data_IF_481531859305
#
_entry.id   IF_481531859305
#
_cell.length_a   1.000
_cell.length_b   1.000
_cell.length_c   1.000
_cell.angle_alpha   90.00
_cell.angle_beta   90.00
_cell.angle_gamma   90.00
#
_symmetry.space_group_name_H-M   'P 1'
#
loop_
_entity.id
_entity.type
_entity.pdbx_description
1 polymer ?
#
# COMPACT_ATOMS: atom_id res chain seq x y z
N UNK A 1 -8.11 22.93 -11.76
CA UNK A 1 -7.51 21.97 -11.73
C UNK A 1 -7.35 20.64 -12.68
N UNK A 2 -7.26 19.67 -12.98
CA UNK A 2 -7.48 18.87 -13.56
C UNK A 2 -7.66 17.47 -12.38
N UNK A 3 -8.61 16.82 -12.79
CA UNK A 3 -8.95 15.68 -11.42
C UNK A 3 -9.40 14.26 -12.28
N UNK A 4 -9.26 13.32 -12.33
CA UNK A 4 -9.58 11.87 -12.44
C UNK A 4 -10.60 11.70 -11.38
N UNK A 5 -12.03 11.44 -12.23
CA UNK A 5 -13.15 11.72 -10.94
C UNK A 5 -14.03 10.14 -11.12
N UNK A 6 -14.79 9.83 -10.24
CA UNK A 6 -15.68 8.20 -9.99
C UNK A 6 -17.12 9.56 -9.56
N UNK A 7 -17.69 9.38 -11.29
CA UNK A 7 -18.73 10.45 -10.94
C UNK A 7 -20.29 9.60 -10.80
N UNK A 8 -20.23 8.67 -10.90
CA UNK A 8 -21.41 7.70 -10.76
C UNK A 8 -20.90 6.11 -10.35
N UNK A 9 -21.81 5.37 -9.33
CA UNK A 9 -21.47 4.10 -9.36
C UNK A 9 -21.21 3.27 -10.71
N UNK A 10 -20.25 2.40 -10.86
CA UNK A 10 -20.28 1.42 -11.73
C UNK A 10 -19.73 2.35 -13.40
N UNK A 11 -19.79 3.71 -13.47
CA UNK A 11 -19.77 3.99 -14.75
C UNK A 11 -18.06 4.50 -14.83
N UNK A 12 -17.62 4.23 -15.76
CA UNK A 12 -15.96 5.20 -16.04
C UNK A 12 -15.80 6.16 -15.22
N UNK A 13 -14.63 6.39 -14.66
CA UNK A 13 -14.34 7.83 -14.11
C UNK A 13 -13.83 8.23 -15.41
N UNK A 14 -13.62 9.77 -15.31
CA UNK A 14 -13.13 10.39 -15.94
C UNK A 14 -12.41 11.94 -15.61
N UNK A 15 -11.95 11.72 -16.56
CA UNK A 15 -10.79 13.49 -16.42
C UNK A 15 -11.98 14.65 -16.73
N UNK A 16 -11.49 15.83 -15.46
CA UNK A 16 -12.70 16.59 -15.20
C UNK A 16 -11.80 17.80 -15.19
N UNK A 17 -11.68 18.95 -15.72
CA UNK A 17 -11.70 20.11 -14.97
C UNK A 17 -12.63 20.95 -14.02
N UNK A 18 -11.75 21.06 -12.74
CA UNK A 18 -12.52 21.28 -11.46
C UNK A 18 -12.46 22.61 -10.69
N UNK A 19 -12.75 23.32 -10.09
CA UNK A 19 -12.10 24.46 -9.13
C UNK A 19 -11.02 24.17 -8.41
N UNK A 20 -9.63 24.70 -8.37
CA UNK A 20 -8.87 24.12 -7.67
C UNK A 20 -9.35 24.54 -6.03
N UNK A 21 -9.57 23.75 -5.17
CA UNK A 21 -9.71 23.60 -3.96
C UNK A 21 -8.77 24.86 -2.78
N UNK A 22 -9.33 25.39 -2.04
CA UNK A 22 -8.44 26.06 -1.01
C UNK A 22 -8.77 25.15 0.38
N UNK A 23 -7.70 25.27 1.23
CA UNK A 23 -7.06 24.79 2.65
C UNK A 23 -8.28 25.59 3.43
N UNK A 24 -9.00 24.72 4.92
CA UNK A 24 -10.06 25.75 5.86
C UNK A 24 -8.94 25.57 7.01
N UNK A 25 -9.09 25.94 7.82
CA UNK A 25 -8.33 25.70 9.09
C UNK A 25 -8.21 24.53 9.33
N UNK A 26 -6.59 24.36 10.04
CA UNK A 26 -6.67 23.08 10.04
C UNK A 26 -5.79 22.28 9.22
N UNK A 27 -6.02 22.23 7.68
CA UNK A 27 -6.08 22.26 6.27
C UNK A 27 -4.51 22.46 5.81
N UNK A 28 -4.16 21.39 4.98
CA UNK A 28 -2.60 21.53 4.13
C UNK A 28 -3.45 21.91 2.55
N UNK A 29 -3.57 22.15 1.72
CA UNK A 29 -3.42 22.06 0.26
C UNK A 29 -2.13 21.18 -0.18
N UNK A 30 -2.18 20.67 -1.20
CA UNK A 30 -1.07 19.69 -1.52
C UNK A 30 -0.97 19.85 -2.78
N UNK A 31 0.17 20.65 -3.43
CA UNK A 31 0.60 20.23 -4.89
C UNK A 31 0.77 18.78 -5.12
N UNK A 32 0.01 17.92 -5.68
CA UNK A 32 0.55 16.46 -5.90
C UNK A 32 1.91 16.36 -6.44
N UNK A 33 2.06 15.37 -6.47
CA UNK A 33 3.88 15.30 -6.98
C UNK A 33 3.61 13.96 -7.75
N UNK A 34 3.48 13.15 -6.92
CA UNK A 34 2.69 11.73 -7.50
C UNK A 34 1.65 11.07 -6.61
N UNK A 35 0.90 10.46 -7.58
CA UNK A 35 -0.48 9.51 -7.14
C UNK A 35 -0.07 7.57 -7.54
N UNK A 36 0.21 7.29 -6.57
CA UNK A 36 0.23 6.21 -7.05
C UNK A 36 -0.74 4.99 -7.27
N UNK A 37 -1.24 4.13 -7.97
CA UNK A 37 -2.56 3.44 -8.73
C UNK A 37 -2.42 2.02 -7.53
N UNK A 38 -3.75 1.17 -7.54
CA UNK A 38 -4.11 0.53 -6.38
C UNK A 38 -5.01 -0.77 -7.23
N UNK A 39 -5.00 -1.74 -6.95
CA UNK A 39 -6.30 -2.68 -7.51
C UNK A 39 -7.16 -2.22 -6.66
N UNK A 40 -7.21 -1.46 -5.26
CA UNK A 40 -8.36 -0.97 -4.82
C UNK A 40 -9.28 0.07 -5.39
N UNK A 41 -8.33 0.59 -6.38
CA UNK A 41 -8.90 1.77 -6.81
C UNK A 41 -10.04 1.45 -8.13
N UNK A 42 -9.69 0.19 -8.45
CA UNK A 42 -10.31 -0.73 -9.11
C UNK A 42 -11.42 -1.15 -9.24
N UNK A 43 -11.49 -1.85 -7.97
CA UNK A 43 -12.86 -2.44 -6.67
C UNK A 43 -13.51 -1.42 -6.35
N UNK A 44 -13.47 -0.03 -6.12
CA UNK A 44 -14.06 1.13 -5.84
C UNK A 44 -15.19 1.70 -7.01
N UNK A 45 -14.04 1.71 -8.10
CA UNK A 45 -15.17 2.04 -9.79
C UNK A 45 -15.92 0.97 -10.12
N UNK A 46 -15.62 -0.76 -9.61
CA UNK A 46 -16.81 -1.36 -9.69
C UNK A 46 -17.86 -1.41 -8.42
N UNK A 47 -17.70 -0.70 -7.82
CA UNK A 47 -19.00 -0.74 -6.75
C UNK A 47 -20.32 -0.22 -7.37
N UNK A 48 -21.10 -1.19 -6.88
CA UNK A 48 -23.34 -0.68 -7.06
C UNK A 48 -22.98 0.61 -6.04
N UNK A 49 -23.94 1.47 -6.23
CA UNK A 49 -24.30 2.39 -5.06
C UNK A 49 -24.59 1.81 -3.57
N UNK A 50 -25.04 1.28 -3.32
CA UNK A 50 -25.36 0.13 -2.24
C UNK A 50 -24.05 -0.37 -0.98
N UNK A 51 -23.31 -0.85 -2.39
CA UNK A 51 -21.71 -1.02 -1.48
C UNK A 51 -21.00 0.03 -1.20
N UNK A 52 -20.97 1.33 -2.37
CA UNK A 52 -20.58 2.70 -1.58
C UNK A 52 -21.13 3.45 -0.73
N UNK A 53 -22.60 3.26 -0.55
CA UNK A 53 -23.50 3.89 0.50
C UNK A 53 -22.23 3.34 2.02
N UNK A 54 -22.15 1.54 2.05
CA UNK A 54 -21.95 0.80 3.13
C UNK A 54 -20.76 1.47 3.69
N UNK A 55 -19.54 2.00 2.39
CA UNK A 55 -18.46 2.56 2.71
C UNK A 55 -18.47 3.79 2.77
N UNK A 56 -19.74 4.52 3.50
CA UNK A 56 -19.99 6.26 3.00
C UNK A 56 -18.78 7.03 1.91
N UNK A 57 -18.94 6.17 0.75
CA UNK A 57 -18.53 6.76 -0.24
C UNK A 57 -19.10 7.13 -1.38
N UNK A 58 -19.66 8.61 -1.14
CA UNK A 58 -20.39 9.15 -2.64
C UNK A 58 -20.28 9.86 -3.02
N UNK A 59 -20.45 9.13 -4.33
CA UNK A 59 -20.07 10.11 -5.52
C UNK A 59 -20.50 11.37 -5.61
N UNK A 60 -19.94 11.95 -6.52
CA UNK A 60 -18.48 12.23 -7.16
C UNK A 60 -17.27 13.03 -6.35
N UNK A 61 -16.33 12.22 -6.09
CA UNK A 61 -15.23 12.05 -5.98
C UNK A 61 -13.65 11.90 -6.95
N UNK A 62 -13.09 12.56 -6.65
CA UNK A 62 -11.10 12.40 -6.94
C UNK A 62 -10.74 10.93 -6.97
N UNK A 63 -10.71 9.62 -7.67
CA UNK A 63 -9.75 8.81 -7.16
C UNK A 63 -8.37 8.74 -6.46
N UNK A 64 -7.53 8.02 -6.13
CA UNK A 64 -6.41 7.82 -5.99
C UNK A 64 -5.62 7.61 -4.12
N UNK A 65 -5.62 7.23 -3.90
CA UNK A 65 -4.60 7.15 -2.38
C UNK A 65 -3.84 6.81 -1.58
N UNK A 66 -2.87 6.75 -2.83
CA UNK A 66 -0.95 6.93 -2.59
C UNK A 66 -1.11 8.01 -2.83
N UNK A 67 -0.41 9.00 -1.99
CA UNK A 67 -0.44 10.40 -2.01
C UNK A 67 0.73 11.10 -1.81
N UNK A 68 1.50 11.95 -2.81
CA UNK A 68 2.67 12.51 -2.09
C UNK A 68 3.18 13.71 -2.49
N UNK A 69 3.36 15.21 -2.02
CA UNK A 69 3.73 15.85 -3.15
C UNK A 69 3.96 17.32 -2.04
N UNK A 70 4.13 18.37 -2.63
CA UNK A 70 4.57 19.48 -1.66
C UNK A 70 3.37 20.56 -1.55
N UNK A 71 3.52 20.86 -0.11
CA UNK A 71 2.47 22.12 0.58
C UNK A 71 2.35 23.31 -0.18
N UNK A 72 1.49 23.80 -0.86
CA UNK A 72 1.32 24.60 -1.92
C UNK A 72 0.76 25.74 -1.15
N UNK A 73 -0.78 25.76 0.24
CA UNK A 73 -0.91 26.48 1.05
C UNK A 73 -1.05 26.07 2.36
N UNK A 74 -1.29 26.76 3.10
CA UNK A 74 -1.17 26.60 4.97
C UNK A 74 -2.66 26.74 4.85
N UNK A 75 -3.58 26.10 5.79
CA UNK A 75 -4.70 26.56 6.07
C UNK A 75 -4.42 27.15 7.95
N UNK A 76 -5.10 28.34 8.09
CA UNK A 76 -5.44 29.16 10.06
C UNK A 76 -4.68 27.88 10.57
N UNK A 77 -4.16 28.14 11.59
CA UNK A 77 -3.99 27.31 13.03
C UNK A 77 -2.91 26.10 12.84
N UNK A 78 -2.78 25.75 11.81
CA UNK A 78 -1.52 24.70 11.13
C UNK A 78 -0.31 25.07 11.42
N UNK A 79 0.85 24.15 12.38
CA UNK A 79 2.10 24.55 12.61
C UNK A 79 2.63 23.53 12.03
N UNK A 80 4.20 24.00 11.75
CA UNK A 80 4.99 22.78 11.44
C UNK A 80 5.47 22.48 9.99
N UNK A 81 4.45 22.76 9.42
CA UNK A 81 4.89 23.07 7.98
C UNK A 81 5.49 24.56 7.17
N UNK A 82 6.12 24.19 5.88
CA UNK A 82 6.13 25.51 5.05
C UNK A 82 6.08 25.22 3.72
N UNK A 83 5.52 26.36 3.54
CA UNK A 83 4.88 26.58 1.87
C UNK A 83 6.51 26.14 1.18
N UNK A 84 6.29 24.77 -0.38
CA UNK A 84 7.22 24.35 -0.94
C UNK A 84 7.28 22.68 0.02
N UNK A 85 7.09 22.63 1.07
CA UNK A 85 7.88 21.08 1.38
C UNK A 85 7.03 19.94 1.41
N UNK A 86 8.04 18.97 1.20
CA UNK A 86 7.66 17.86 0.47
C UNK A 86 6.86 16.57 1.64
N UNK A 87 5.80 16.34 0.73
CA UNK A 87 5.02 15.55 2.27
C UNK A 87 4.43 14.56 1.85
N UNK A 88 4.20 13.06 2.37
CA UNK A 88 3.68 11.82 2.02
C UNK A 88 2.19 11.90 3.12
N UNK A 89 1.15 11.75 2.18
CA UNK A 89 -0.19 11.40 2.80
C UNK A 89 -0.82 10.43 3.47
N UNK A 90 -1.24 10.27 4.88
CA UNK A 90 -1.70 8.64 5.36
C UNK A 90 -3.01 8.84 4.83
N UNK A 91 -3.75 8.00 3.79
CA UNK A 91 -4.46 7.51 2.99
C UNK A 91 -5.59 7.56 4.08
N UNK A 92 -6.06 6.87 5.54
CA UNK A 92 -7.04 6.84 6.15
C UNK A 92 -7.72 7.81 6.95
N UNK A 93 -8.71 8.34 6.47
CA UNK A 93 -9.07 9.69 7.28
C UNK A 93 -10.47 9.37 7.97
N UNK A 94 -10.54 10.67 8.70
CA UNK A 94 -11.73 10.35 9.58
C UNK A 94 -11.76 9.31 10.76
N UNK A 95 -10.80 8.82 11.02
CA UNK A 95 -10.39 8.57 12.50
C UNK A 95 -10.32 9.49 13.61
N UNK A 96 -10.11 9.55 14.59
CA UNK A 96 -10.67 10.54 15.69
C UNK A 96 -9.62 11.03 16.01
N UNK A 97 -8.09 11.01 16.38
CA UNK A 97 -7.85 11.67 16.82
C UNK A 97 -7.46 11.29 18.13
N UNK A 98 -8.54 10.62 19.16
CA UNK A 98 -8.39 10.66 20.57
C UNK A 98 -8.46 9.40 21.35
N UNK A 99 -9.05 8.28 20.23
CA UNK A 99 -8.57 7.03 21.11
C UNK A 99 -7.06 6.41 21.22
N UNK A 100 -7.38 5.44 21.70
CA UNK A 100 -5.95 4.70 22.49
C UNK A 100 -4.53 4.33 20.66
N UNK A 101 -5.63 3.71 19.91
CA UNK A 101 -4.60 3.45 18.58
C UNK A 101 -4.52 4.87 17.93
N UNK A 102 -5.01 5.71 17.84
CA UNK A 102 -4.83 6.95 17.43
C UNK A 102 -3.69 7.80 18.52
N UNK A 103 -3.61 7.93 19.21
CA UNK A 103 -3.07 8.85 20.12
C UNK A 103 -1.62 8.04 19.84
N UNK A 104 -1.37 6.91 19.88
CA UNK A 104 -0.33 5.94 19.36
C UNK A 104 0.33 5.94 17.87
N UNK A 105 -0.56 7.16 17.14
CA UNK A 105 -0.48 6.81 15.23
C UNK A 105 -0.62 5.43 15.01
N UNK A 106 -1.50 5.26 15.54
CA UNK A 106 -2.17 3.78 14.50
C UNK A 106 -3.19 4.12 14.00
N UNK A 107 -3.87 4.96 13.00
CA UNK A 107 -4.91 6.41 12.73
C UNK A 107 -5.83 4.78 12.50
N UNK A 108 -5.33 3.79 11.47
CA UNK A 108 -5.51 2.59 10.92
C UNK A 108 -7.04 1.53 11.63
N UNK A 109 -6.09 1.82 12.58
CA UNK A 109 -7.03 0.97 13.61
C UNK A 109 -7.87 1.89 15.19
N UNK A 110 -8.17 2.61 14.41
CA UNK A 110 -9.18 3.82 15.18
C UNK A 110 -10.53 2.95 15.38
N UNK A 111 -10.59 3.14 16.89
CA UNK A 111 -12.02 2.55 16.87
C UNK A 111 -13.40 3.13 16.83
N UNK A 112 -13.72 4.17 16.29
CA UNK A 112 -14.58 4.59 15.20
C UNK A 112 -14.34 5.07 14.21
N UNK A 113 -13.43 4.62 13.90
CA UNK A 113 -13.63 4.10 11.59
C UNK A 113 -14.72 2.84 11.58
N UNK A 114 -15.75 3.80 11.17
CA UNK A 114 -17.05 2.58 10.73
C UNK A 114 -16.91 1.94 9.29
N UNK A 115 -15.79 2.39 8.57
CA UNK A 115 -15.77 2.42 7.11
C UNK A 115 -14.21 2.28 6.33
N UNK A 116 -14.19 1.80 5.34
CA UNK A 116 -12.85 2.38 4.29
C UNK A 116 -12.89 3.52 3.81
N UNK A 117 -13.22 4.31 4.23
CA UNK A 117 -13.48 5.52 3.74
C UNK A 117 -12.01 6.44 4.23
N UNK A 118 -11.69 7.55 2.96
CA UNK A 118 -10.60 7.95 2.95
C UNK A 118 -10.15 9.01 1.55
N UNK A 119 -9.21 9.24 1.64
CA UNK A 119 -8.62 9.97 -0.02
C UNK A 119 -8.79 8.70 -1.00
N UNK A 120 -9.27 9.63 -1.80
CA UNK A 120 -9.54 8.17 -3.17
C UNK A 120 -10.86 7.06 -2.80
N UNK A 121 -11.35 7.11 -1.56
CA UNK A 121 -12.36 6.43 -1.36
C UNK A 121 -13.91 6.91 -0.12
N UNK A 122 -14.48 8.04 -1.01
CA UNK A 122 -15.41 8.70 -0.53
C UNK A 122 -15.36 10.18 -0.26
N UNK A 123 -13.66 10.45 -0.26
CA UNK A 123 -12.87 11.91 -0.17
C UNK A 123 -12.53 11.84 -1.29
N UNK A 124 -11.85 13.01 -1.84
CA UNK A 124 -11.24 13.42 -2.66
C UNK A 124 -9.60 12.85 -2.78
N UNK A 125 -9.30 12.80 -3.97
CA UNK A 125 -7.82 11.78 -3.33
C UNK A 125 -7.38 12.03 -4.77
N UNK A 126 -5.89 11.49 -5.14
CA UNK A 126 -4.75 12.55 -5.27
C UNK A 126 -4.56 12.48 -6.75
N UNK A 127 -5.38 11.79 -7.62
CA UNK A 127 -4.95 11.52 -9.01
C UNK A 127 -6.16 12.85 -9.69
N UNK A 128 -5.68 14.15 -8.90
CA UNK A 128 -5.48 15.36 -9.43
C UNK A 128 -4.21 16.45 -9.24
N UNK A 129 -4.20 17.46 -9.94
CA UNK A 129 -2.68 18.38 -9.93
C UNK A 129 -2.89 19.00 -8.45
N UNK A 130 -4.33 18.89 -7.37
CA UNK A 130 -4.05 19.52 -5.60
C UNK A 130 -5.02 19.03 -4.93
N UNK A 131 -4.37 18.71 -3.97
CA UNK A 131 -5.41 17.70 -2.47
C UNK A 131 -5.81 18.87 -1.32
N UNK A 132 -6.87 19.21 -1.00
CA UNK A 132 -6.93 19.64 0.58
C UNK A 132 -6.64 18.30 1.34
N UNK A 133 -5.87 18.50 2.68
CA UNK A 133 -5.74 17.14 3.38
C UNK A 133 -6.00 17.85 5.22
N UNK A 134 -6.14 17.45 5.75
CA UNK A 134 -5.95 17.57 7.14
C UNK A 134 -4.23 17.41 7.52
N UNK A 135 -4.00 18.27 7.97
CA UNK A 135 -2.26 18.43 8.64
C UNK A 135 -2.27 17.45 9.26
N UNK A 136 -2.47 16.69 10.44
CA UNK A 136 -2.65 15.94 10.96
C UNK A 136 -2.10 14.26 10.11
N UNK A 137 -2.67 14.16 8.85
CA UNK A 137 -2.51 13.13 7.74
C UNK A 137 -1.00 13.47 7.28
N UNK A 138 -0.62 14.62 7.14
CA UNK A 138 0.68 15.19 6.55
C UNK A 138 2.02 14.18 7.24
N UNK A 139 2.67 13.82 6.86
CA UNK A 139 4.41 13.45 7.00
C UNK A 139 5.34 14.18 6.51
N UNK A 140 6.23 15.06 6.92
CA UNK A 140 7.19 15.79 6.34
C UNK A 140 8.31 14.58 5.78
N UNK A 141 8.42 14.75 4.76
CA UNK A 141 9.87 14.17 4.05
C UNK A 141 11.31 14.59 3.84
N UNK A 142 11.00 15.77 4.63
CA UNK A 142 12.84 16.34 4.08
C UNK A 142 12.43 16.71 2.89
N UNK A 143 13.90 16.00 1.91
CA UNK A 143 14.30 16.36 0.04
C UNK A 143 13.82 15.36 -0.38
N UNK A 144 12.95 14.38 0.08
CA UNK A 144 12.82 12.83 -0.49
C UNK A 144 12.14 13.16 -1.53
N UNK A 145 11.87 12.40 -2.78
CA UNK A 145 11.02 12.94 -4.26
C UNK A 145 9.48 12.43 -4.29
N UNK A 146 8.50 13.33 -3.70
CA UNK A 146 7.18 12.64 -3.60
C UNK A 146 7.20 11.86 -4.81
N UNK A 147 7.32 11.71 -6.04
CA UNK A 147 6.94 10.81 -7.30
C UNK A 147 7.38 9.10 -6.28
N UNK A 148 8.65 8.96 -5.83
CA UNK A 148 8.76 8.13 -5.00
C UNK A 148 8.79 8.02 -3.84
N UNK A 149 8.11 9.01 -3.23
CA UNK A 149 7.29 8.17 -1.80
C UNK A 149 5.94 8.29 -2.17
N UNK A 150 5.12 8.24 -3.22
CA UNK A 150 3.54 7.99 -3.39
C UNK A 150 3.21 6.92 -3.41
N UNK A 151 4.42 5.82 -4.07
CA UNK A 151 3.64 4.00 -3.21
C UNK A 151 4.18 4.21 -1.64
N UNK A 152 4.61 4.22 -1.26
CA UNK A 152 5.01 4.34 0.07
C UNK A 152 3.95 4.66 1.25
N UNK A 153 3.46 5.51 0.29
CA UNK A 153 2.05 5.80 1.17
C UNK A 153 0.91 5.18 1.36
N UNK A 154 0.77 3.92 0.88
CA UNK A 154 -0.35 3.03 0.80
C UNK A 154 0.57 1.44 0.64
N UNK A 155 1.40 1.01 -0.29
CA UNK A 155 1.74 -0.33 -0.49
C UNK A 155 3.45 -0.57 0.10
N UNK A 156 3.85 0.73 0.51
CA UNK A 156 5.03 0.32 1.37
C UNK A 156 4.45 0.74 3.02
N UNK A 157 3.53 1.61 3.41
CA UNK A 157 2.85 1.48 4.73
C UNK A 157 1.98 0.36 5.24
N UNK A 158 1.19 -0.35 3.94
CA UNK A 158 0.18 -1.74 4.34
C UNK A 158 1.16 -3.07 4.66
N UNK A 159 2.14 -3.34 3.97
CA UNK A 159 3.41 -4.11 4.08
C UNK A 159 3.62 -3.89 5.62
N UNK A 160 4.91 -2.70 5.87
CA UNK A 160 5.38 -2.39 7.15
C UNK A 160 4.37 -2.38 7.98
N UNK A 161 3.34 -2.07 8.19
CA UNK A 161 2.37 -1.77 9.84
C UNK A 161 1.99 -2.92 9.47
N UNK A 162 1.73 -4.28 8.92
CA UNK A 162 1.02 -5.88 8.78
C UNK A 162 2.23 -6.88 9.47
N UNK A 163 4.12 -6.66 9.24
CA UNK A 163 4.49 -7.12 9.39
C UNK A 163 5.35 -6.79 10.99
N UNK A 164 5.40 -5.48 11.22
CA UNK A 164 5.86 -4.71 12.17
C UNK A 164 5.63 -5.49 14.01
N UNK A 165 4.43 -6.13 13.64
CA UNK A 165 4.41 -6.90 14.93
C UNK A 165 5.17 -8.07 15.02
N UNK A 166 5.90 -8.73 13.80
CA UNK A 166 6.95 -10.30 13.77
C UNK A 166 7.63 -9.86 14.04
N UNK A 167 8.52 -8.67 13.23
CA UNK A 167 10.25 -8.32 13.37
C UNK A 167 10.74 -8.98 14.78
N UNK A 168 10.00 -8.59 15.74
CA UNK A 168 10.70 -9.24 17.11
C UNK A 168 11.29 -10.59 17.42
N UNK A 169 10.04 -11.28 16.80
CA UNK A 169 10.40 -12.34 16.79
C UNK A 169 10.96 -13.46 15.43
N UNK A 170 11.56 -12.70 14.61
CA UNK A 170 12.22 -12.48 13.10
C UNK A 170 13.88 -12.53 13.45
N UNK A 171 14.20 -13.90 14.53
CA UNK A 171 15.55 -14.02 14.32
C UNK A 171 16.46 -14.88 13.73
N UNK A 172 18.19 -14.92 13.39
CA UNK A 172 18.62 -15.64 12.93
C UNK A 172 18.06 -17.47 13.27
N UNK A 173 17.87 -18.29 11.94
CA UNK A 173 17.34 -19.36 12.31
C UNK A 173 15.99 -19.40 11.88
N UNK A 174 15.11 -18.21 11.69
CA UNK A 174 13.90 -18.12 11.48
C UNK A 174 13.51 -18.10 10.23
N UNK A 175 12.25 -18.23 9.34
CA UNK A 175 12.22 -17.96 8.22
C UNK A 175 10.44 -17.25 8.08
N UNK A 176 10.63 -16.37 7.21
CA UNK A 176 9.76 -15.22 6.47
C UNK A 176 9.26 -15.39 4.92
N UNK A 177 8.15 -15.76 4.94
CA UNK A 177 7.65 -16.03 3.63
C UNK A 177 6.36 -14.31 2.99
N UNK A 178 7.01 -14.19 1.90
CA UNK A 178 6.17 -13.23 1.47
C UNK A 178 5.29 -13.98 -0.31
N UNK A 179 3.85 -13.34 0.12
CA UNK A 179 3.06 -14.70 -1.01
C UNK A 179 2.72 -13.57 -1.56
N UNK A 180 2.58 -13.21 -3.04
CA UNK A 180 2.33 -12.14 -4.30
C UNK A 180 3.58 -11.31 -3.69
N UNK A 181 4.28 -11.61 -4.69
CA UNK A 181 5.34 -10.36 -4.76
C UNK A 181 5.48 -9.12 -5.69
N UNK A 182 4.41 -8.66 -6.31
CA UNK A 182 4.15 -7.68 -7.09
C UNK A 182 4.33 -6.27 -6.24
N UNK A 183 3.30 -5.19 -6.47
CA UNK A 183 3.75 -4.18 -5.86
C UNK A 183 3.92 -3.46 -3.86
N UNK A 184 2.91 -4.50 -3.60
CA UNK A 184 2.92 -4.73 -2.10
C UNK A 184 4.42 -5.48 -1.58
N UNK A 185 4.15 -7.09 -2.52
CA UNK A 185 5.34 -8.05 -1.77
C UNK A 185 6.89 -7.44 -2.05
N UNK A 186 7.10 -6.39 -2.98
CA UNK A 186 8.53 -6.65 -3.04
C UNK A 186 9.37 -5.32 -2.06
N UNK A 187 8.07 -4.58 -1.86
CA UNK A 187 8.39 -4.23 -0.51
C UNK A 187 8.61 -4.80 0.94
N UNK A 188 7.41 -5.42 1.10
CA UNK A 188 7.66 -6.53 2.32
C UNK A 188 9.13 -7.28 2.15
N UNK A 189 9.39 -7.73 0.67
CA UNK A 189 11.06 -8.32 0.79
C UNK A 189 12.11 -7.52 1.27
N UNK A 190 11.93 -5.97 0.66
CA UNK A 190 12.77 -5.18 0.80
C UNK A 190 12.84 -4.88 2.78
N UNK A 191 12.09 -4.90 3.67
CA UNK A 191 11.41 -4.09 4.57
C UNK A 191 11.91 -5.80 5.66
N UNK A 192 11.97 -6.66 5.09
CA UNK A 192 12.13 -8.02 5.88
C UNK A 192 13.94 -8.01 5.73
N UNK A 193 14.70 -7.99 4.61
CA UNK A 193 16.06 -8.18 4.27
C UNK A 193 16.64 -6.57 4.95
N UNK A 194 15.80 -6.07 5.74
CA UNK A 194 16.17 -4.32 6.01
C UNK A 194 16.41 -4.59 7.58
N UNK A 195 15.01 -5.15 8.43
CA UNK A 195 14.67 -5.05 9.98
C UNK A 195 14.71 -5.82 10.37
N UNK A 196 14.93 -7.66 10.11
CA UNK A 196 15.28 -8.66 10.56
C UNK A 196 16.14 -9.61 9.87
N UNK A 197 16.48 -10.69 10.71
CA UNK A 197 17.62 -11.49 10.28
C UNK A 197 17.11 -13.65 9.62
N UNK A 198 15.97 -13.22 9.33
CA UNK A 198 15.61 -14.08 9.15
C UNK A 198 15.84 -14.44 7.82
N UNK A 199 15.21 -15.68 6.81
CA UNK A 199 15.08 -15.95 6.15
C UNK A 199 14.30 -15.65 5.07
N UNK A 200 14.59 -15.04 3.87
CA UNK A 200 13.44 -14.36 3.27
C UNK A 200 12.79 -15.11 1.63
N UNK A 201 11.96 -15.59 1.83
CA UNK A 201 11.26 -16.31 0.78
C UNK A 201 10.21 -15.84 0.79
N UNK A 202 10.06 -15.76 -1.62
CA UNK A 202 9.26 -14.82 -2.20
C UNK A 202 8.29 -16.18 -2.72
N UNK A 203 7.44 -15.76 -2.52
CA UNK A 203 6.03 -16.43 -3.66
C UNK A 203 5.42 -15.87 -4.70
N UNK A 204 5.27 -16.31 -6.13
CA UNK A 204 4.83 -15.49 -6.92
C UNK A 204 4.33 -16.53 -8.34
N UNK A 205 3.47 -16.08 -8.92
CA UNK A 205 2.99 -17.08 -9.84
C UNK A 205 3.48 -16.20 -11.31
N UNK A 206 3.92 -15.57 -11.01
CA UNK A 206 4.95 -14.24 -12.10
C UNK A 206 6.72 -14.53 -12.23
N UNK A 207 7.61 -15.30 -13.13
CA UNK A 207 9.21 -15.24 -13.09
C UNK A 207 9.21 -13.67 -12.98
N UNK A 208 9.25 -12.66 -13.85
CA UNK A 208 9.76 -11.44 -13.46
C UNK A 208 9.60 -10.89 -11.67
N UNK A 209 8.44 -10.69 -11.30
CA UNK A 209 8.18 -10.76 -10.08
C UNK A 209 9.17 -11.12 -9.13
N UNK A 210 9.38 -12.78 -9.47
CA UNK A 210 10.21 -13.60 -8.52
C UNK A 210 11.66 -13.09 -8.61
N UNK A 211 12.22 -13.10 -10.03
CA UNK A 211 13.50 -12.09 -10.24
C UNK A 211 13.78 -10.87 -9.32
N UNK A 212 12.87 -9.81 -9.98
CA UNK A 212 12.50 -8.29 -8.49
C UNK A 212 12.92 -8.99 -7.18
N UNK A 213 11.94 -9.96 -6.85
CA UNK A 213 12.53 -10.05 -5.57
C UNK A 213 13.59 -10.90 -5.00
N UNK A 214 13.81 -11.71 -6.01
CA UNK A 214 15.40 -12.20 -5.67
C UNK A 214 16.51 -10.63 -5.96
N UNK A 215 16.64 -9.80 -6.74
CA UNK A 215 17.16 -8.64 -7.03
C UNK A 215 17.42 -7.79 -5.80
N UNK A 216 16.07 -8.07 -5.31
CA UNK A 216 15.71 -6.46 -3.64
C UNK A 216 15.96 -8.06 -2.12
N UNK A 217 16.63 -8.81 -2.25
CA UNK A 217 17.01 -9.32 -1.24
C UNK A 217 16.48 -10.85 -0.66
N UNK A 218 15.53 -11.47 -1.51
CA UNK A 218 14.66 -12.47 -1.09
C UNK A 218 15.91 -13.43 -1.25
N UNK A 219 15.98 -14.60 -0.32
CA UNK A 219 17.18 -15.55 0.07
C UNK A 219 16.56 -16.60 -1.07
N UNK A 220 15.21 -16.68 -1.08
CA UNK A 220 14.81 -17.97 -1.96
C UNK A 220 13.42 -17.27 -2.43
N UNK A 221 13.01 -18.10 -3.93
CA UNK A 221 12.11 -17.63 -4.54
C UNK A 221 11.33 -19.26 -5.30
N UNK A 222 9.84 -19.25 -5.19
CA UNK A 222 9.67 -20.20 -5.44
C UNK A 222 8.60 -19.90 -5.95
N UNK A 223 7.63 -20.65 -7.54
CA UNK A 223 6.60 -20.10 -7.97
C UNK A 223 5.34 -20.57 -6.93
N UNK A 224 4.38 -19.88 -7.38
CA UNK A 224 2.93 -20.03 -6.54
C UNK A 224 2.43 -21.32 -7.29
N UNK A 225 2.32 -22.38 -6.83
CA UNK A 225 1.67 -23.54 -7.22
C UNK A 225 1.36 -24.50 -6.30
N UNK A 226 1.13 -25.67 -6.21
CA UNK A 226 0.16 -26.85 -5.58
C UNK A 226 1.61 -27.38 -4.19
N UNK A 227 2.76 -27.40 -5.08
CA UNK A 227 3.79 -27.84 -4.33
C UNK A 227 4.63 -26.82 -3.49
N UNK A 228 4.12 -25.21 -3.49
CA UNK A 228 4.92 -24.40 -2.62
C UNK A 228 4.98 -24.68 -0.87
N UNK A 229 3.75 -24.60 -0.35
CA UNK A 229 3.46 -25.04 1.26
C UNK A 229 4.62 -26.39 1.16
N UNK A 230 5.10 -27.02 0.52
CA UNK A 230 5.86 -29.16 0.78
C UNK A 230 7.31 -27.96 0.22
N UNK A 231 7.65 -27.39 -0.37
CA UNK A 231 8.97 -26.57 -0.79
C UNK A 231 8.91 -25.83 0.41
N UNK A 232 8.48 -24.51 0.88
CA UNK A 232 8.40 -23.96 2.17
C UNK A 232 9.28 -25.11 3.33
N UNK A 233 8.54 -26.32 3.40
CA UNK A 233 8.28 -26.67 4.77
C UNK A 233 9.94 -27.61 4.01
N UNK A 234 10.21 -27.87 3.31
CA UNK A 234 11.82 -28.80 3.09
C UNK A 234 12.26 -27.42 3.30
N UNK A 235 12.85 -26.01 2.80
CA UNK A 235 13.37 -25.66 3.55
C UNK A 235 13.50 -25.05 4.25
N UNK A 236 12.98 -25.23 4.98
CA UNK A 236 12.51 -25.13 6.54
C UNK A 236 12.79 -26.94 7.71
N UNK A 237 13.80 -27.74 7.08
CA UNK A 237 13.20 -28.42 7.53
C UNK A 237 12.28 -29.42 8.21
N UNK A 238 11.13 -28.93 7.66
CA UNK A 238 9.87 -29.76 8.47
C UNK A 238 9.25 -28.78 9.53
N UNK A 239 10.00 -27.79 9.99
CA UNK A 239 9.37 -26.82 10.92
C UNK A 239 8.15 -25.85 10.27
N UNK A 240 8.26 -25.14 8.73
CA UNK A 240 7.37 -24.09 8.66
C UNK A 240 7.49 -22.90 8.83
N UNK A 241 7.21 -21.85 8.27
CA UNK A 241 7.56 -20.14 8.50
C UNK A 241 7.26 -19.70 9.53
N UNK A 242 7.81 -19.52 10.33
CA UNK A 242 7.61 -18.29 11.37
C UNK A 242 7.08 -17.40 11.05
N UNK A 243 6.93 -16.25 10.05
CA UNK A 243 6.04 -15.33 9.45
C UNK A 243 5.92 -15.56 8.11
N UNK A 244 4.47 -15.36 8.15
CA UNK A 244 3.66 -15.18 6.21
C UNK A 244 2.64 -14.08 6.03
N UNK A 245 3.43 -13.21 5.33
CA UNK A 245 2.55 -12.34 4.19
C UNK A 245 2.02 -12.65 3.25
N UNK A 246 0.29 -12.71 3.11
CA UNK A 246 -0.08 -12.81 2.24
C UNK A 246 -0.56 -11.37 1.49
N UNK A 247 0.25 -10.87 0.60
CA UNK A 247 -0.42 -9.99 -0.50
C UNK A 247 -1.28 -10.11 -1.66
N UNK A 248 -2.21 -11.45 -1.42
CA UNK A 248 -3.02 -11.74 -2.89
C UNK A 248 -4.36 -11.73 -1.80
N UNK A 249 -4.24 -13.05 -1.04
CA UNK A 249 -5.92 -13.12 0.01
C UNK A 249 -6.86 -13.93 -1.08
N UNK A 250 -6.28 -14.74 -1.85
CA UNK A 250 -7.17 -16.01 -2.63
C UNK A 250 -6.77 -16.73 -1.90
N UNK A 251 -7.97 -17.83 -2.41
CA UNK A 251 -7.92 -18.89 -1.80
C UNK A 251 -6.77 -20.19 -1.85
N UNK A 252 -6.26 -20.00 -3.24
CA UNK A 252 -4.84 -20.82 -2.96
C UNK A 252 -3.54 -20.45 -2.14
N UNK A 253 -3.42 -19.32 -2.59
CA UNK A 253 -2.50 -18.36 -1.18
C UNK A 253 -2.72 -18.34 0.48
N UNK A 254 -3.96 -18.21 0.59
CA UNK A 254 -4.24 -18.81 2.10
C UNK A 254 -4.08 -20.14 2.44
N UNK A 255 -4.49 -21.09 1.80
CA UNK A 255 -4.14 -22.22 1.72
C UNK A 255 -2.96 -22.87 1.87
N UNK A 256 -1.88 -22.41 0.97
CA UNK A 256 -0.22 -22.35 0.65
C UNK A 256 0.17 -21.99 1.96
N UNK A 257 -0.40 -20.71 2.63
CA UNK A 257 0.04 -20.19 3.90
C UNK A 257 -0.08 -20.48 4.87
N UNK A 258 -1.44 -21.04 4.97
CA UNK A 258 -1.92 -22.25 6.50
C UNK A 258 -1.27 -23.69 6.45
N UNK A 259 -0.90 -23.94 5.52
CA UNK A 259 0.01 -25.51 5.41
C UNK A 259 1.41 -25.16 5.51
N UNK A 260 1.79 -24.02 4.95
CA UNK A 260 3.68 -23.33 5.13
C UNK A 260 3.39 -23.39 6.45
N UNK A 261 2.85 -22.70 7.56
CA UNK A 261 2.80 -22.15 8.70
C UNK A 261 3.56 -23.27 9.68
N UNK A 262 4.48 -22.79 10.62
CA UNK A 262 5.17 -23.37 11.43
C UNK A 262 4.27 -22.92 13.03
N UNK A 263 4.59 -24.02 14.38
CA UNK A 263 3.63 -24.03 15.33
C UNK A 263 4.26 -22.26 15.95
N UNK A 264 3.40 -21.75 16.47
CA UNK A 264 3.69 -20.70 17.03
C UNK A 264 4.21 -19.29 15.69
N UNK A 265 4.34 -19.37 14.77
CA UNK A 265 3.82 -18.89 13.48
C UNK A 265 2.91 -17.84 13.18
N UNK A 266 3.30 -16.79 12.37
CA UNK A 266 2.34 -15.75 12.20
C UNK A 266 1.88 -15.58 10.68
N UNK A 267 0.71 -15.74 10.42
CA UNK A 267 0.05 -15.18 9.15
C UNK A 267 -0.29 -13.53 9.14
N UNK A 268 -0.46 -13.17 8.15
CA UNK A 268 -1.06 -11.57 8.61
C UNK A 268 -1.08 -11.60 6.74
N UNK A 269 -2.63 -11.61 6.51
CA UNK A 269 -3.31 -11.03 5.34
C UNK A 269 -3.24 -9.65 5.17
N UNK A 270 -3.03 -9.11 3.98
CA UNK A 270 -3.36 -7.85 3.50
C UNK A 270 -3.74 -7.68 2.14
N UNK A 271 -3.71 -8.68 1.69
CA UNK A 271 -4.33 -8.89 0.11
C UNK A 271 -5.73 -9.05 0.15
N UNK A 272 -6.52 -8.16 -0.59
CA UNK A 272 -8.27 -7.95 -0.83
C UNK A 272 -8.30 -8.75 -2.08
N UNK A 273 -8.91 -10.14 -2.14
CA UNK A 273 -9.28 -10.88 -2.87
C UNK A 273 -10.65 -11.49 -2.13
N UNK A 274 -10.35 -11.05 -0.71
CA UNK A 274 -11.85 -11.06 -0.27
C UNK A 274 -12.43 -12.92 0.04
N UNK A 275 -11.43 -13.39 -0.12
CA UNK A 275 -11.47 -15.20 0.48
C UNK A 275 -11.00 -15.52 1.89
N UNK A 276 -11.37 -16.61 2.31
CA UNK A 276 -11.78 -17.03 4.06
C UNK A 276 -10.71 -18.45 3.72
N UNK A 277 -10.40 -18.63 4.70
CA UNK A 277 -9.71 -20.12 5.15
C UNK A 277 -10.36 -20.74 6.17
N UNK A 278 -10.67 -21.87 6.54
CA UNK A 278 -10.87 -22.70 7.71
C UNK A 278 -10.30 -22.48 9.13
N UNK A 279 -10.60 -22.21 10.31
CA UNK A 279 -10.23 -21.51 11.19
C UNK A 279 -10.31 -22.49 12.49
N UNK A 280 -9.48 -23.73 13.24
CA UNK A 280 -10.04 -24.13 14.21
C UNK A 280 -8.85 -24.89 14.39
N UNK A 281 -8.64 -25.59 15.53
CA UNK A 281 -7.92 -26.55 16.48
C UNK A 281 -6.97 -27.60 15.77
N UNK A 282 -7.79 -28.20 14.57
CA UNK A 282 -6.40 -28.94 14.05
C UNK A 282 -6.61 -28.31 12.27
N UNK A 283 -7.26 -26.93 12.16
CA UNK A 283 -7.08 -26.44 10.97
C UNK A 283 -5.70 -25.72 10.51
N UNK A 284 -5.57 -25.12 12.14
CA UNK A 284 -4.01 -24.58 11.70
C UNK A 284 -3.08 -24.97 12.79
N UNK A 285 -1.55 -24.90 12.43
CA UNK A 285 -0.65 -25.08 13.41
C UNK A 285 -0.84 -24.76 14.67
N UNK A 286 -0.46 -25.00 15.79
CA UNK A 286 -0.52 -25.15 17.33
C UNK A 286 -0.10 -23.96 17.54
N UNK A 287 -1.07 -23.01 18.15
CA UNK A 287 0.05 -21.38 18.91
C UNK A 287 -0.32 -20.11 17.63
N UNK A 288 -0.43 -20.90 15.92
CA UNK A 288 -0.52 -20.36 15.08
C UNK A 288 -1.23 -18.41 15.37
N UNK A 289 -0.98 -17.79 15.05
CA UNK A 289 -1.29 -16.38 15.02
C UNK A 289 -1.94 -16.15 13.61
N UNK A 290 -3.09 -16.10 13.37
CA UNK A 290 -3.56 -15.36 12.10
C UNK A 290 -4.57 -14.10 12.41
N UNK A 291 -3.79 -13.31 11.12
CA UNK A 291 -3.88 -11.70 11.80
C UNK A 291 -4.17 -11.10 10.05
N UNK A 292 -5.17 -10.18 9.92
CA UNK A 292 -5.77 -8.89 9.25
C UNK A 292 -4.60 -7.52 9.61
N UNK A 293 -4.44 -7.06 8.13
CA UNK A 293 -3.88 -5.47 8.56
C UNK A 293 -4.19 -4.75 7.42
N UNK A 294 -4.31 -4.09 7.41
CA UNK A 294 -5.00 -2.83 6.00
C UNK A 294 -4.33 -1.30 6.81
N UNK A 295 -3.82 -0.96 5.50
CA UNK A 295 -3.31 0.46 6.06
C UNK A 295 -1.86 0.30 6.94
N UNK A 296 -1.85 1.66 7.32
CA UNK A 296 -1.26 1.98 8.80
C UNK A 296 -1.36 3.54 9.25
N UNK A 297 -0.52 3.82 10.51
CA UNK A 297 -0.85 5.13 10.30
C UNK A 297 0.34 5.98 10.78
N UNK A 298 0.59 7.48 11.18
CA UNK A 298 1.61 8.44 10.69
C UNK A 298 2.77 8.15 10.99
N UNK A 299 3.00 7.67 12.39
CA UNK A 299 3.99 6.95 13.07
C UNK A 299 4.54 5.90 12.25
N UNK A 300 3.81 4.36 11.53
CA UNK A 300 4.34 4.00 10.30
C UNK A 300 4.75 4.09 9.25
N UNK A 301 4.26 5.71 8.62
CA UNK A 301 4.24 6.35 7.56
C UNK A 301 6.00 6.71 7.47
N UNK A 302 6.15 7.78 8.91
CA UNK A 302 7.32 8.27 9.01
C UNK A 302 8.76 7.61 9.31
N UNK A 303 8.39 6.13 9.83
CA UNK A 303 9.39 5.28 9.88
C UNK A 303 9.74 4.60 8.13
N UNK A 304 8.67 4.29 7.25
CA UNK A 304 8.67 3.96 6.18
C UNK A 304 9.31 4.74 5.32
N UNK A 305 9.46 6.24 5.17
CA UNK A 305 9.99 7.19 4.51
C UNK A 305 11.69 7.74 5.20
N UNK A 306 12.08 7.41 6.15
CA UNK A 306 12.85 7.69 7.03
C UNK A 306 13.59 6.15 6.06
N UNK A 307 13.53 5.29 5.99
CA UNK A 307 14.42 3.88 5.58
C UNK A 307 13.97 4.02 4.15
N UNK A 308 13.50 4.71 3.21
CA UNK A 308 13.66 5.04 1.54
C UNK A 308 14.72 6.39 1.90
N UNK A 309 14.51 7.30 2.86
CA UNK A 309 15.53 8.77 2.54
C UNK A 309 17.32 8.04 3.00
N UNK A 310 17.19 6.95 3.75
CA UNK A 310 18.63 6.29 4.27
C UNK A 310 19.05 5.20 2.96
N UNK A 311 18.22 5.30 1.94
CA UNK A 311 18.84 3.75 0.78
C UNK A 311 18.25 2.81 1.26
N UNK A 312 17.28 2.11 2.40
CA UNK A 312 17.47 1.17 2.63
C UNK A 312 16.35 0.30 2.28
N UNK A 313 14.98 0.82 1.65
CA UNK A 313 14.50 0.65 0.49
C UNK A 313 14.28 2.06 -0.25
N UNK A 314 13.89 0.87 -1.58
CA UNK A 314 13.72 1.43 -3.08
C UNK A 314 11.81 1.38 -3.75
N UNK A 315 11.61 2.19 -4.17
CA UNK A 315 10.40 2.09 -4.66
C UNK A 315 10.67 1.70 -6.41
N UNK A 316 9.80 0.67 -7.12
CA UNK A 316 10.38 0.22 -8.25
C UNK A 316 9.12 1.12 -9.25
N UNK A 317 9.03 1.77 -9.81
CA UNK A 317 7.43 2.78 -10.66
C UNK A 317 8.03 2.92 -11.97
N UNK A 318 6.59 2.50 -12.32
CA UNK A 318 6.27 2.70 -14.08
C UNK A 318 5.50 3.84 -13.81
N UNK A 319 6.08 5.50 -14.97
CA UNK A 319 5.26 6.79 -14.42
C UNK A 319 4.79 6.88 -15.54
N UNK A 320 3.12 7.40 -15.77
CA UNK A 320 2.98 8.21 -16.33
C UNK A 320 1.98 9.50 -16.13
N UNK A 321 2.25 10.05 -17.26
CA UNK A 321 1.35 11.33 -16.62
C UNK A 321 -0.27 11.45 -16.36
N UNK A 322 -0.68 12.36 -16.02
CA UNK A 322 -2.46 12.48 -14.81
C UNK A 322 -3.17 11.80 -16.70
N UNK A 323 -2.93 12.61 -17.62
CA UNK A 323 -3.73 12.53 -18.91
C UNK A 323 -3.49 10.96 -19.36
N UNK A 324 -3.12 10.19 -19.13
CA UNK A 324 -2.67 8.61 -19.09
C UNK A 324 -3.11 7.82 -18.46
N UNK A 325 -3.79 8.10 -17.38
CA UNK A 325 -4.01 7.43 -16.36
C UNK A 325 -5.00 6.40 -16.45
N UNK A 326 -6.05 6.22 -17.55
CA UNK A 326 -6.86 5.10 -18.07
C UNK A 326 -5.52 4.01 -18.56
N UNK A 327 -4.67 4.57 -19.04
CA UNK A 327 -3.32 3.92 -20.02
C UNK A 327 -2.98 2.93 -18.76
N UNK A 328 -2.59 3.63 -17.49
CA UNK A 328 -1.88 3.33 -16.30
C UNK A 328 -2.93 2.48 -15.67
N UNK A 329 -4.15 2.61 -15.70
CA UNK A 329 -4.60 1.28 -14.82
C UNK A 329 -5.19 0.03 -15.63
N UNK A 330 -5.03 0.37 -17.09
CA UNK A 330 -4.83 -1.31 -18.14
C UNK A 330 -3.60 -1.85 -18.53
N UNK A 331 -2.41 -1.24 -17.81
CA UNK A 331 -1.08 -1.58 -17.81
C UNK A 331 -1.34 -2.56 -16.43
N UNK A 332 -1.65 -1.88 -15.34
CA UNK A 332 -2.09 -2.49 -14.06
C UNK A 332 -3.06 -3.61 -13.99
N UNK A 333 -3.68 -4.13 -14.30
CA UNK A 333 -4.76 -5.17 -14.66
C UNK A 333 -4.52 -5.86 -15.30
N UNK A 334 -3.82 -5.46 -16.42
CA UNK A 334 -3.20 -6.28 -17.41
C UNK A 334 -1.90 -6.99 -17.25
N UNK A 335 -1.16 -6.91 -15.53
CA UNK A 335 0.25 -7.11 -15.43
C UNK A 335 1.70 -6.94 -15.90
N UNK A 336 1.18 -5.96 -16.21
CA UNK A 336 2.31 -5.05 -17.04
C UNK A 336 3.14 -4.10 -16.38
N UNK A 337 2.99 -4.01 -15.18
CA UNK A 337 3.41 -2.68 -14.18
C UNK A 337 4.49 -3.70 -13.25
N UNK A 338 5.76 -3.17 -13.36
CA UNK A 338 7.26 -4.00 -13.06
C UNK A 338 7.00 -4.13 -11.27
N UNK A 339 6.75 -2.66 -10.69
CA UNK A 339 5.93 -2.31 -9.36
C UNK A 339 4.92 -1.95 -9.10
N UNK A 340 5.04 -0.14 -8.95
CA UNK A 340 4.29 0.33 -8.48
C UNK A 340 3.86 1.32 -10.41
N UNK A 341 2.53 1.52 -10.32
CA UNK A 341 2.23 2.44 -11.26
C UNK A 341 2.19 4.19 -10.37
N UNK A 342 3.06 4.99 -11.02
CA UNK A 342 2.43 6.30 -10.40
C UNK A 342 1.77 7.08 -11.45
N UNK A 343 1.02 7.95 -11.25
CA UNK A 343 0.43 9.08 -11.79
C UNK A 343 1.00 10.58 -11.53
N UNK A 344 1.79 11.77 -12.05
CA UNK A 344 2.09 12.11 -11.97
C UNK A 344 1.42 13.65 -12.89
N UNK A 345 0.66 14.28 -11.63
CA UNK A 345 -0.20 15.26 -12.48
C UNK A 345 0.80 16.59 -12.86
N UNK A 346 0.26 17.23 -14.33
CA UNK A 346 0.91 18.17 -14.35
C UNK A 346 2.47 18.21 -15.27
N UNK A 347 2.78 16.53 -15.11
CA UNK A 347 3.40 16.32 -16.76
C UNK A 347 3.31 16.33 -17.89
N UNK A 348 3.98 16.97 -18.86
CA UNK A 348 3.40 16.76 -20.38
C UNK A 348 3.66 15.63 -20.71
N UNK A 349 2.48 14.70 -21.88
CA UNK A 349 2.04 14.06 -22.39
C UNK A 349 3.76 13.53 -23.20
N UNK A 350 4.51 13.45 -23.34
CA UNK A 350 6.24 13.52 -23.13
C UNK A 350 6.70 12.54 -22.32
N UNK A 351 6.45 11.25 -22.03
CA UNK A 351 7.53 10.33 -21.57
C UNK A 351 7.99 9.21 -22.84
N UNK A 352 9.05 9.26 -23.49
CA UNK A 352 9.48 8.27 -24.05
C UNK A 352 10.08 7.14 -23.02
N UNK A 353 9.79 6.10 -23.25
CA UNK A 353 10.40 5.04 -22.72
C UNK A 353 11.79 4.82 -22.43
N UNK A 354 12.60 5.56 -21.80
CA UNK A 354 13.88 5.09 -21.65
C UNK A 354 14.27 3.58 -21.57
N UNK A 355 14.53 3.28 -23.14
CA UNK A 355 15.36 1.83 -22.88
C UNK A 355 16.64 1.87 -22.41
N UNK A 356 17.10 1.64 -21.25
CA UNK A 356 18.28 1.03 -21.21
C UNK A 356 19.02 -0.13 -21.25
N UNK A 357 19.79 0.17 -22.76
CA UNK A 357 20.92 -0.13 -23.22
C UNK A 357 21.53 -1.37 -22.74
#
# INVERSE_FOLDING_TARGET
MIAYRLLHPQEPPQLQEVPKPSPNAGQLLIKVGGCGLCHTDIAVMGKTKAQLDEWHATPPFTLGHEIAGWVAEIGQGVVGFKSGEPVAVVPVWGSCGHCPPCRRGEENFCYYISTLNGAGIGFDGGLAEYIVVDARFAVPMGDFDPVLAAPLTDAGLTTYTAMKPALPSLVPGTTAVVIGVGGLGLLAVQFLRTLCSARVIAVDSDATHLQLAKEHGADNTLPSDQSTAEQIRSLTSGAGANFILDCVGAEPTLKTGVAALARLGRLTLVGAALKTVPFGLHEVPWGAQLATSMNGGTVNLREVIELARLGRIETIEDRYPLSRVVDAYRDLVGGKVRGRAVCIPGAAASVASTNVS
#
